data_IF_620713773576
#
_entry.id   IF_620713773576
#
_cell.length_a   1.000
_cell.length_b   1.000
_cell.length_c   1.000
_cell.angle_alpha   90.00
_cell.angle_beta   90.00
_cell.angle_gamma   90.00
#
_symmetry.space_group_name_H-M   'P 1'
#
loop_
_entity.id
_entity.type
_entity.pdbx_description
1 polymer ?
#
# COMPACT_ATOMS: atom_id res chain seq x y z
N UNK A 1 -31.31 32.63 -0.89
CA UNK A 1 -31.09 34.26 -1.21
C UNK A 1 -32.52 34.47 -0.61
N UNK A 2 -33.62 34.18 -0.85
CA UNK A 2 -35.07 34.47 -0.76
C UNK A 2 -35.58 34.30 0.60
N UNK A 3 -35.35 32.98 1.66
CA UNK A 3 -35.52 32.63 2.60
C UNK A 3 -34.39 33.54 3.90
N UNK A 4 -33.24 34.11 3.08
CA UNK A 4 -32.76 35.44 3.65
C UNK A 4 -33.14 36.44 4.21
N UNK A 5 -33.62 37.25 3.12
CA UNK A 5 -34.60 38.23 3.14
C UNK A 5 -35.61 38.02 4.83
N UNK A 6 -36.00 37.01 4.51
CA UNK A 6 -37.02 37.23 5.86
C UNK A 6 -36.76 36.74 6.92
N UNK A 7 -35.78 36.27 7.48
CA UNK A 7 -35.58 36.18 8.36
C UNK A 7 -34.14 37.08 9.35
N UNK A 8 -33.77 38.40 9.67
CA UNK A 8 -32.76 38.90 10.01
C UNK A 8 -31.63 38.26 10.56
N UNK A 9 -32.40 37.16 11.66
CA UNK A 9 -31.54 36.16 12.63
C UNK A 9 -30.74 35.15 12.39
N UNK A 10 -31.65 34.45 10.97
CA UNK A 10 -30.89 33.91 9.90
C UNK A 10 -29.49 33.96 9.39
N UNK A 11 -29.80 35.90 8.77
CA UNK A 11 -28.54 36.27 8.09
C UNK A 11 -27.67 37.15 8.90
N UNK A 12 -28.43 37.15 10.45
CA UNK A 12 -26.95 37.63 11.23
C UNK A 12 -26.22 36.17 11.61
N UNK A 13 -26.68 35.08 11.42
CA UNK A 13 -26.26 33.58 11.95
C UNK A 13 -25.30 33.34 10.66
N UNK A 14 -25.96 33.48 9.79
CA UNK A 14 -25.11 33.13 8.15
C UNK A 14 -23.32 34.70 8.09
N UNK A 15 -23.74 35.76 8.57
CA UNK A 15 -22.82 36.82 8.55
C UNK A 15 -22.00 36.58 9.55
N UNK A 16 -22.30 35.64 10.60
CA UNK A 16 -21.56 35.36 12.02
C UNK A 16 -20.55 34.04 11.38
N UNK A 17 -21.19 33.06 10.82
CA UNK A 17 -20.87 31.93 10.47
C UNK A 17 -19.46 32.27 9.48
N UNK A 18 -20.03 33.40 8.11
CA UNK A 18 -19.02 33.95 7.52
C UNK A 18 -17.87 34.48 7.87
N UNK A 19 -17.96 35.32 9.20
CA UNK A 19 -16.85 36.30 9.55
C UNK A 19 -15.74 35.11 10.48
N UNK A 20 -16.50 34.19 11.01
CA UNK A 20 -15.32 32.82 11.99
C UNK A 20 -14.04 32.64 11.31
N UNK A 21 -13.00 33.26 11.51
CA UNK A 21 -11.19 33.24 11.16
C UNK A 21 -11.54 31.58 11.24
N UNK A 22 -10.81 31.30 9.89
CA UNK A 22 -10.12 29.77 9.65
C UNK A 22 -9.13 30.04 10.73
N UNK A 23 -9.40 28.76 11.72
CA UNK A 23 -8.48 28.86 13.05
C UNK A 23 -8.11 27.49 13.51
N UNK A 24 -6.43 26.93 14.09
CA UNK A 24 -6.59 25.60 14.76
C UNK A 24 -6.31 26.33 16.23
N UNK A 25 -6.42 25.92 17.26
CA UNK A 25 -6.41 26.16 18.41
C UNK A 25 -5.92 24.91 19.18
N UNK A 26 -4.98 24.95 20.16
CA UNK A 26 -4.00 24.04 21.33
C UNK A 26 -4.31 24.10 22.20
N UNK A 27 -4.80 23.10 23.39
CA UNK A 27 -5.21 23.36 24.07
C UNK A 27 -3.61 23.51 25.38
N UNK A 28 -2.78 23.81 25.20
CA UNK A 28 -1.52 24.89 25.97
C UNK A 28 -1.53 25.85 24.91
N UNK A 29 -0.97 27.46 25.31
CA UNK A 29 -0.24 28.25 24.92
C UNK A 29 1.15 27.94 25.06
N UNK A 30 1.81 27.67 23.61
CA UNK A 30 3.14 27.69 23.34
C UNK A 30 3.72 28.93 23.10
N UNK A 31 4.77 30.07 23.09
CA UNK A 31 5.04 30.90 22.59
C UNK A 31 5.36 30.69 21.06
N UNK A 32 5.33 31.58 20.18
CA UNK A 32 5.47 31.61 18.82
C UNK A 32 6.85 31.46 18.62
N UNK A 33 7.31 30.64 17.99
CA UNK A 33 8.62 30.27 17.70
C UNK A 33 9.33 29.86 16.15
N UNK A 34 9.68 30.45 14.92
CA UNK A 34 9.48 30.49 13.98
C UNK A 34 10.24 28.71 13.67
N UNK A 35 9.35 27.99 12.91
CA UNK A 35 9.69 26.36 12.76
C UNK A 35 9.86 26.14 11.00
N UNK A 36 10.80 25.21 10.74
CA UNK A 36 10.58 25.14 9.22
C UNK A 36 9.48 24.14 9.06
N UNK A 37 8.70 24.77 8.41
CA UNK A 37 7.99 23.94 7.78
C UNK A 37 8.13 23.88 6.08
N UNK A 38 8.23 22.87 5.24
CA UNK A 38 8.68 22.59 4.00
C UNK A 38 7.36 23.86 3.58
N UNK A 39 8.35 24.02 2.13
CA UNK A 39 8.07 25.08 1.41
C UNK A 39 6.82 26.51 1.86
N UNK A 40 7.47 26.72 3.25
CA UNK A 40 7.26 27.79 3.76
C UNK A 40 8.00 28.90 4.77
N UNK A 41 8.11 29.84 4.59
CA UNK A 41 9.01 30.91 5.16
C UNK A 41 8.74 31.64 6.54
N UNK A 42 9.23 31.39 7.27
CA UNK A 42 8.97 32.09 8.56
C UNK A 42 9.25 33.34 8.93
N UNK A 43 8.58 34.46 9.79
CA UNK A 43 9.08 35.96 9.52
C UNK A 43 8.34 36.53 11.08
N UNK A 44 9.32 36.84 11.54
CA UNK A 44 8.62 37.11 12.87
C UNK A 44 8.15 38.43 12.75
N UNK A 45 7.86 38.76 13.09
CA UNK A 45 6.12 40.22 13.09
C UNK A 45 5.89 40.30 14.65
N UNK A 46 6.30 41.07 15.18
CA UNK A 46 6.23 41.44 16.58
C UNK A 46 6.14 40.40 17.71
N UNK A 47 4.72 40.06 17.67
CA UNK A 47 4.88 38.42 19.25
C UNK A 47 3.94 37.33 18.09
N UNK A 48 4.28 37.49 16.38
CA UNK A 48 3.51 36.21 16.04
C UNK A 48 4.61 35.87 14.90
N UNK A 49 4.25 34.90 14.57
CA UNK A 49 5.46 34.07 13.31
C UNK A 49 4.38 34.21 12.10
N UNK A 50 5.06 34.93 10.55
CA UNK A 50 4.28 34.37 10.08
C UNK A 50 4.76 33.55 8.80
N UNK A 51 3.92 33.07 7.81
CA UNK A 51 4.52 32.32 7.29
C UNK A 51 3.94 31.96 5.70
N UNK A 52 4.57 32.76 4.79
CA UNK A 52 4.59 32.81 3.66
C UNK A 52 5.81 31.61 2.68
N UNK A 53 4.55 31.38 1.59
CA UNK A 53 5.61 31.00 0.46
C UNK A 53 6.88 30.73 -0.06
N UNK A 54 7.97 29.94 0.18
CA UNK A 54 9.26 30.64 -0.15
C UNK A 54 9.22 30.56 -1.71
N UNK A 55 8.14 29.91 -2.93
CA UNK A 55 8.25 30.43 -4.51
C UNK A 55 7.62 32.20 -4.63
N UNK A 56 6.79 32.67 -3.41
CA UNK A 56 6.28 33.93 -3.49
C UNK A 56 6.55 34.68 -2.61
N UNK A 57 7.87 34.57 -1.64
CA UNK A 57 9.00 35.08 -1.21
C UNK A 57 9.90 36.67 -2.00
N UNK A 58 9.28 36.96 -2.88
CA UNK A 58 9.85 38.32 -3.34
C UNK A 58 9.33 39.06 -4.24
N UNK A 59 7.63 38.49 -4.40
CA UNK A 59 7.08 38.96 -5.70
C UNK A 59 5.54 39.31 -4.86
N UNK A 60 5.98 39.83 -3.11
CA UNK A 60 4.83 40.45 -2.55
C UNK A 60 3.50 39.46 -2.50
N UNK A 61 4.05 38.42 -2.26
CA UNK A 61 3.32 36.96 -1.85
C UNK A 61 2.61 36.93 -0.33
N UNK A 62 1.40 37.08 -0.35
CA UNK A 62 0.55 37.06 0.80
C UNK A 62 0.55 35.95 2.27
N UNK A 63 0.56 36.52 3.39
CA UNK A 63 1.11 35.34 4.37
C UNK A 63 -0.27 34.60 3.97
N UNK A 64 0.44 33.36 4.51
CA UNK A 64 -0.83 32.21 4.31
C UNK A 64 -1.37 31.85 5.61
N UNK A 65 -0.52 31.64 6.72
CA UNK A 65 -0.87 31.59 7.74
C UNK A 65 0.01 32.43 9.31
N UNK A 66 -0.72 32.35 10.49
CA UNK A 66 0.34 33.21 11.23
C UNK A 66 -0.10 32.57 12.70
N UNK A 67 0.90 32.00 13.09
CA UNK A 67 1.03 31.29 14.49
C UNK A 67 1.12 32.59 15.65
N UNK A 68 0.35 32.89 16.37
CA UNK A 68 -0.33 33.55 17.65
C UNK A 68 0.43 32.73 19.08
N UNK A 69 0.67 31.79 18.84
CA UNK A 69 1.36 30.89 20.04
C UNK A 69 0.21 29.96 20.93
N UNK A 70 -1.11 30.48 21.01
CA UNK A 70 -2.46 29.45 21.72
C UNK A 70 -2.98 29.05 20.24
N UNK A 71 -3.04 29.64 19.37
CA UNK A 71 -3.58 29.86 17.97
C UNK A 71 -2.88 30.06 16.64
N UNK A 72 -3.51 29.48 15.51
CA UNK A 72 -2.60 29.64 13.93
C UNK A 72 -3.97 29.96 12.93
N UNK A 73 -4.00 30.90 12.77
CA UNK A 73 -5.10 31.91 11.88
C UNK A 73 -4.61 31.60 10.68
N UNK A 74 -5.25 30.91 9.71
CA UNK A 74 -5.38 30.59 8.40
C UNK A 74 -5.60 31.71 7.41
N UNK A 75 -5.15 32.45 6.61
CA UNK A 75 -5.77 33.41 5.91
C UNK A 75 -5.78 32.80 4.14
N UNK A 76 -4.83 31.75 3.77
CA UNK A 76 -4.99 30.89 2.75
C UNK A 76 -5.47 29.85 2.66
N UNK A 77 -6.45 29.30 3.46
CA UNK A 77 -7.27 28.28 4.00
C UNK A 77 -7.76 27.29 2.66
N UNK A 78 -8.54 28.00 1.54
CA UNK A 78 -8.82 27.16 0.62
C UNK A 78 -8.03 26.43 -0.23
N UNK A 79 -6.20 26.73 -0.23
CA UNK A 79 -5.07 26.36 -0.70
C UNK A 79 -4.66 24.89 0.10
N UNK A 80 -4.96 23.73 0.27
CA UNK A 80 -4.36 22.52 0.30
C UNK A 80 -3.39 22.25 0.97
N UNK A 81 -2.36 22.86 0.54
CA UNK A 81 -1.03 22.99 1.03
C UNK A 81 -0.55 23.64 2.39
N UNK A 82 -1.09 24.76 2.37
CA UNK A 82 -1.54 26.09 2.88
C UNK A 82 -1.97 25.46 4.66
N UNK A 83 -3.25 24.61 4.22
CA UNK A 83 -4.01 24.25 5.47
C UNK A 83 -3.33 22.75 5.91
N UNK A 84 -2.42 22.12 5.11
CA UNK A 84 -1.86 20.99 5.55
C UNK A 84 -0.46 21.90 6.50
N UNK A 85 0.31 22.32 5.44
CA UNK A 85 1.53 23.58 6.39
C UNK A 85 1.04 23.85 8.01
N UNK A 86 0.12 24.29 7.73
CA UNK A 86 -0.84 24.82 9.29
C UNK A 86 -1.14 23.58 10.39
N UNK A 87 -1.92 22.50 9.74
CA UNK A 87 -1.98 21.75 10.17
C UNK A 87 -0.85 20.65 11.18
N UNK A 88 0.57 20.94 10.27
CA UNK A 88 1.45 20.18 10.92
C UNK A 88 2.28 20.84 11.39
N UNK A 89 2.32 22.22 11.44
CA UNK A 89 2.67 23.23 12.26
C UNK A 89 1.97 22.83 13.95
N UNK A 90 0.84 22.83 13.82
CA UNK A 90 -0.11 22.62 15.29
C UNK A 90 0.35 21.19 15.93
N UNK A 91 0.30 20.33 15.11
CA UNK A 91 0.91 18.81 15.59
C UNK A 91 2.19 18.81 16.14
N UNK A 92 3.24 19.45 15.86
CA UNK A 92 4.63 20.15 16.15
C UNK A 92 4.76 20.61 16.84
N UNK A 93 3.48 21.56 17.48
CA UNK A 93 3.20 22.30 18.74
C UNK A 93 2.46 21.69 19.97
N UNK A 94 1.44 21.35 19.78
CA UNK A 94 0.35 20.71 20.81
C UNK A 94 0.21 19.30 20.58
N UNK A 95 1.07 18.12 19.45
CA UNK A 95 -0.14 16.79 19.41
C UNK A 95 -1.36 16.60 18.88
N UNK A 96 -2.29 17.06 19.94
CA UNK A 96 -3.31 17.19 19.57
C UNK A 96 -4.17 19.34 19.76
N UNK A 97 -5.38 18.95 18.77
CA UNK A 97 -5.88 20.14 18.41
C UNK A 97 -7.42 20.30 18.12
N UNK A 98 -7.99 21.66 18.23
CA UNK A 98 -9.39 22.01 17.79
C UNK A 98 -9.12 22.82 16.75
N UNK A 99 -10.44 22.87 15.37
CA UNK A 99 -10.05 23.70 14.16
C UNK A 99 -11.51 24.15 14.29
N UNK A 100 -11.46 25.42 13.87
CA UNK A 100 -12.67 26.56 14.09
C UNK A 100 -13.05 27.23 12.91
N UNK A 101 -13.95 27.30 12.22
CA UNK A 101 -14.24 27.93 10.93
C UNK A 101 -15.46 27.34 9.79
N UNK A 102 -15.23 27.70 9.04
CA UNK A 102 -16.91 27.32 8.04
C UNK A 102 -16.49 25.31 7.88
N UNK A 103 -17.68 24.87 7.65
CA UNK A 103 -17.98 23.74 7.33
C UNK A 103 -16.98 23.41 5.99
N UNK A 104 -16.46 23.66 5.14
CA UNK A 104 -16.18 23.21 4.00
C UNK A 104 -14.61 23.22 4.11
N UNK A 105 -13.79 24.37 5.32
CA UNK A 105 -12.66 24.78 5.70
C UNK A 105 -12.44 22.67 7.03
N UNK A 106 -13.69 23.29 8.28
CA UNK A 106 -13.45 21.45 8.51
C UNK A 106 -13.61 20.62 7.84
N UNK A 107 -13.88 20.40 6.93
CA UNK A 107 -14.13 19.26 5.98
C UNK A 107 -12.68 18.89 5.31
N UNK A 108 -12.25 20.13 4.69
CA UNK A 108 -10.57 20.14 4.41
C UNK A 108 -9.46 19.21 5.77
N UNK A 109 -10.01 19.85 6.49
CA UNK A 109 -9.33 19.42 8.27
C UNK A 109 -9.27 18.18 8.16
N UNK A 110 -10.33 17.63 7.98
CA UNK A 110 -11.24 16.21 8.50
C UNK A 110 -10.41 15.29 7.52
N UNK A 111 -10.44 16.06 6.51
CA UNK A 111 -9.29 14.58 5.38
C UNK A 111 -7.56 14.47 5.26
N UNK A 112 -7.54 15.82 5.31
CA UNK A 112 -6.29 16.12 5.84
C UNK A 112 -5.53 15.10 7.32
N UNK A 113 -6.47 15.24 8.64
CA UNK A 113 -6.35 14.29 9.17
C UNK A 113 -6.25 12.88 9.28
N UNK A 114 -7.37 12.66 8.72
CA UNK A 114 -7.44 11.00 8.27
C UNK A 114 -6.07 10.09 7.07
N UNK A 115 -5.60 11.94 5.95
CA UNK A 115 -4.29 11.05 5.01
C UNK A 115 -3.10 11.08 6.00
N UNK A 116 -3.33 11.82 7.03
CA UNK A 116 -1.94 12.43 7.51
C UNK A 116 -1.94 11.54 9.32
N UNK A 117 -2.76 11.67 9.90
CA UNK A 117 -2.73 10.84 11.27
C UNK A 117 -3.32 12.21 12.31
N UNK A 118 -3.51 13.35 11.95
CA UNK A 118 -3.33 14.52 12.59
C UNK A 118 -4.63 14.15 13.60
N UNK A 119 -4.16 14.53 15.14
CA UNK A 119 -4.82 14.39 15.98
C UNK A 119 -5.91 15.41 16.31
N UNK A 120 -7.34 15.70 15.29
CA UNK A 120 -8.02 16.77 15.43
C UNK A 120 -9.12 16.25 16.78
N UNK A 121 -9.79 16.63 17.65
CA UNK A 121 -9.92 16.80 18.99
C UNK A 121 -11.32 17.32 18.63
N UNK A 122 -11.93 17.86 17.39
CA UNK A 122 -13.31 18.37 17.58
C UNK A 122 -14.39 17.39 17.40
N UNK A 123 -15.49 17.42 18.34
CA UNK A 123 -16.24 16.28 18.80
C UNK A 123 -16.95 15.75 17.66
N UNK A 124 -17.28 16.57 16.67
CA UNK A 124 -18.08 16.87 15.26
C UNK A 124 -17.44 16.19 14.28
N UNK A 125 -16.35 16.24 14.13
CA UNK A 125 -15.54 15.63 13.30
C UNK A 125 -14.91 14.50 13.25
N UNK A 126 -15.45 14.08 14.43
CA UNK A 126 -14.68 12.44 14.58
C UNK A 126 -15.12 11.58 13.49
N UNK A 127 -16.77 11.76 13.11
CA UNK A 127 -17.40 10.65 12.34
C UNK A 127 -16.85 10.59 10.92
N UNK A 128 -16.64 11.74 10.25
CA UNK A 128 -16.25 12.16 9.36
C UNK A 128 -14.80 11.70 9.10
N UNK A 129 -13.36 11.77 10.41
CA UNK A 129 -12.67 11.80 10.18
C UNK A 129 -12.80 9.66 10.20
N UNK A 130 -13.25 9.62 10.92
CA UNK A 130 -12.91 7.82 10.94
C UNK A 130 -13.68 7.44 9.02
N UNK A 131 -14.96 7.75 8.52
CA UNK A 131 -15.08 7.96 7.29
C UNK A 131 -14.25 7.65 6.12
N UNK A 132 -13.97 8.77 6.45
CA UNK A 132 -12.10 9.01 5.54
C UNK A 132 -11.10 8.09 5.41
N UNK A 133 -10.71 7.59 6.72
CA UNK A 133 -9.92 6.74 7.07
C UNK A 133 -9.99 5.44 6.45
N UNK A 134 -11.75 4.96 6.38
CA UNK A 134 -12.21 3.55 6.06
C UNK A 134 -11.82 3.59 4.78
N UNK A 135 -12.42 4.62 4.05
CA UNK A 135 -12.20 4.98 2.53
C UNK A 135 -11.38 4.69 2.01
N UNK A 136 -9.85 5.29 2.71
CA UNK A 136 -8.84 5.18 2.12
C UNK A 136 -8.05 4.03 1.97
N UNK A 137 -8.36 3.62 3.20
CA UNK A 137 -8.15 1.70 3.27
C UNK A 137 -8.75 0.79 2.34
N UNK A 138 -10.07 0.82 1.93
CA UNK A 138 -10.68 0.51 1.05
C UNK A 138 -10.19 0.76 -0.62
N UNK A 139 -9.61 2.18 -0.53
CA UNK A 139 -8.82 2.46 -2.10
C UNK A 139 -7.38 1.83 -1.98
N UNK A 140 -6.80 1.87 -0.64
CA UNK A 140 -5.56 0.95 -0.76
C UNK A 140 -5.73 -0.47 -1.09
N UNK A 141 -6.44 -1.02 -0.58
CA UNK A 141 -7.20 -2.48 -0.31
C UNK A 141 -7.66 -3.25 -1.74
N UNK A 142 -8.53 -1.96 -2.70
CA UNK A 142 -8.87 -2.32 -4.01
C UNK A 142 -7.73 -2.50 -5.11
N UNK A 143 -6.64 -1.19 -4.53
CA UNK A 143 -5.47 -0.86 -5.33
C UNK A 143 -4.85 -2.12 -5.58
N UNK A 144 -4.07 -2.49 -4.35
CA UNK A 144 -3.22 -3.66 -3.84
C UNK A 144 -3.71 -4.84 -4.49
N UNK A 145 -5.21 -5.35 -4.63
CA UNK A 145 -6.22 -6.24 -4.90
C UNK A 145 -5.74 -6.08 -6.70
N UNK A 146 -6.00 -5.33 -7.40
CA UNK A 146 -5.99 -4.93 -8.98
C UNK A 146 -4.62 -5.07 -9.13
N UNK A 147 -3.16 -4.80 -8.51
CA UNK A 147 -1.94 -5.15 -8.88
C UNK A 147 -1.94 -6.35 -8.28
N UNK A 148 -1.94 -7.43 -7.87
CA UNK A 148 -1.86 -8.94 -7.20
C UNK A 148 -2.49 -9.81 -8.13
N UNK A 149 -3.91 -9.39 -9.22
CA UNK A 149 -4.50 -10.03 -10.46
C UNK A 149 -3.54 -9.77 -11.34
N UNK A 150 -3.17 -8.70 -11.80
CA UNK A 150 -2.65 -8.48 -12.56
C UNK A 150 -0.96 -9.52 -12.49
N UNK A 151 -0.23 -9.58 -11.70
CA UNK A 151 0.73 -10.14 -11.23
C UNK A 151 0.68 -11.66 -11.55
N UNK A 152 -0.78 -12.02 -11.09
CA UNK A 152 -1.05 -13.15 -11.34
C UNK A 152 -1.51 -13.69 -12.62
N UNK A 153 -1.96 -12.75 -13.26
CA UNK A 153 -2.42 -13.05 -15.19
C UNK A 153 -1.15 -12.97 -16.13
N UNK A 154 -0.02 -11.96 -15.54
CA UNK A 154 0.78 -12.27 -16.34
C UNK A 154 1.94 -13.11 -15.69
N UNK A 155 1.59 -14.43 -14.72
CA UNK A 155 2.46 -15.26 -14.35
C UNK A 155 1.93 -16.51 -15.27
N UNK A 156 0.26 -16.50 -14.81
CA UNK A 156 -0.37 -17.77 -15.29
C UNK A 156 -0.40 -17.48 -17.18
N UNK A 157 -0.26 -16.71 -17.88
CA UNK A 157 -0.20 -16.27 -19.38
C UNK A 157 1.24 -17.15 -19.72
N UNK A 158 2.40 -16.28 -18.76
CA UNK A 158 3.91 -16.98 -19.24
C UNK A 158 4.02 -18.39 -19.05
N UNK A 159 3.52 -18.93 -18.04
CA UNK A 159 3.53 -20.63 -17.34
C UNK A 159 3.02 -21.34 -17.82
N UNK A 160 1.32 -21.10 -18.39
CA UNK A 160 0.51 -21.75 -19.15
C UNK A 160 0.11 -22.97 -18.40
N UNK A 161 -0.26 -23.05 -17.15
CA UNK A 161 -0.53 -24.55 -16.65
C UNK A 161 -1.92 -24.28 -16.47
N UNK A 162 -2.63 -25.90 -16.70
CA UNK A 162 -3.67 -25.37 -16.42
C UNK A 162 -4.65 -25.20 -15.31
N UNK A 163 -3.47 -25.81 -14.13
CA UNK A 163 -4.01 -25.27 -12.74
C UNK A 163 -2.60 -25.02 -11.54
N UNK A 164 -3.10 -24.57 -10.60
CA UNK A 164 -2.34 -24.28 -9.72
C UNK A 164 -2.58 -24.50 -8.04
N UNK A 165 -1.76 -24.92 -7.60
CA UNK A 165 -1.84 -25.71 -6.31
C UNK A 165 -1.33 -24.15 -5.34
N UNK A 166 -2.07 -23.95 -4.38
CA UNK A 166 -2.02 -23.12 -3.29
C UNK A 166 -1.34 -22.82 -2.32
N UNK A 167 -0.56 -22.63 -1.88
CA UNK A 167 0.14 -23.31 -0.62
C UNK A 167 0.54 -21.76 0.18
N UNK A 168 -0.06 -21.72 1.59
CA UNK A 168 0.53 -20.88 2.41
C UNK A 168 1.10 -21.28 3.54
N UNK A 169 2.35 -20.32 3.79
CA UNK A 169 3.51 -20.97 4.90
C UNK A 169 3.13 -19.91 5.85
N UNK A 170 2.97 -20.12 6.90
CA UNK A 170 3.36 -19.63 8.42
C UNK A 170 4.19 -19.96 9.13
N UNK A 171 4.97 -19.14 9.30
CA UNK A 171 5.68 -18.95 10.37
C UNK A 171 5.31 -19.14 11.99
N UNK A 172 6.03 -20.01 13.13
CA UNK A 172 5.31 -20.16 14.11
C UNK A 172 6.49 -19.34 15.10
N UNK A 173 5.80 -19.01 16.33
CA UNK A 173 7.39 -17.93 17.40
C UNK A 173 8.13 -19.07 17.49
N UNK A 174 8.38 -20.61 17.57
CA UNK A 174 9.51 -21.67 17.71
C UNK A 174 9.67 -22.11 16.59
N UNK A 175 9.77 -21.14 15.32
CA UNK A 175 10.27 -21.14 14.14
C UNK A 175 10.20 -22.34 13.62
N UNK A 176 8.71 -23.17 13.57
CA UNK A 176 8.76 -24.24 12.96
C UNK A 176 7.45 -23.53 12.04
N UNK A 177 7.37 -24.25 10.58
CA UNK A 177 6.59 -23.86 9.68
C UNK A 177 5.11 -24.80 9.72
N UNK A 178 4.41 -23.88 9.45
CA UNK A 178 2.88 -24.30 9.19
C UNK A 178 2.33 -24.11 8.13
N UNK A 179 2.10 -25.10 7.52
CA UNK A 179 1.69 -25.51 5.93
C UNK A 179 0.52 -25.75 5.68
N UNK A 180 -0.35 -24.55 4.91
CA UNK A 180 -1.46 -25.26 4.70
C UNK A 180 -2.17 -25.01 2.90
N UNK A 181 -2.37 -26.11 2.45
CA UNK A 181 -3.01 -25.88 0.88
C UNK A 181 -4.19 -25.93 0.90
N UNK A 182 -4.41 -24.67 0.49
CA UNK A 182 -6.04 -23.92 -0.18
C UNK A 182 -6.64 -25.01 -0.41
N UNK A 183 -6.10 -25.57 -2.13
CA UNK A 183 -7.19 -26.42 -2.56
C UNK A 183 -7.14 -27.79 -2.08
N UNK A 184 -6.87 -27.83 -1.20
CA UNK A 184 -7.22 -29.70 -0.09
C UNK A 184 -8.55 -29.49 0.51
N UNK A 185 -9.06 -30.54 -0.38
CA UNK A 185 -10.29 -31.23 0.18
C UNK A 185 -10.76 -32.32 0.09
N UNK A 186 -11.22 -32.82 1.43
CA UNK A 186 -11.70 -34.27 1.37
C UNK A 186 -10.32 -35.43 1.05
N UNK A 187 -8.79 -34.88 2.33
CA UNK A 187 -7.45 -35.35 1.45
C UNK A 187 -7.26 -35.23 0.09
N UNK A 188 -7.73 -34.63 -0.55
CA UNK A 188 -7.78 -34.39 -2.28
C UNK A 188 -7.52 -33.04 -2.74
N UNK A 189 -5.90 -32.64 -3.22
CA UNK A 189 -5.83 -31.60 -3.96
C UNK A 189 -5.55 -31.77 -5.49
N UNK A 190 -6.04 -31.00 -6.39
CA UNK A 190 -6.65 -30.99 -7.33
C UNK A 190 -6.10 -29.67 -7.92
N UNK A 191 -5.69 -28.31 -7.25
CA UNK A 191 -5.27 -27.29 -8.12
C UNK A 191 -6.52 -26.41 -7.79
N UNK A 192 -6.49 -24.70 -8.42
CA UNK A 192 -7.25 -24.00 -8.58
C UNK A 192 -7.09 -24.13 -9.91
N UNK A 193 -8.20 -23.54 -10.98
CA UNK A 193 -7.96 -22.89 -12.98
C UNK A 193 -7.62 -21.37 -12.31
N UNK A 194 -6.99 -20.79 -13.32
CA UNK A 194 -7.05 -18.75 -13.11
C UNK A 194 -7.91 -18.61 -12.73
N UNK A 195 -9.50 -18.67 -12.85
CA UNK A 195 -10.47 -17.99 -12.77
C UNK A 195 -10.75 -18.42 -10.95
N UNK A 196 -10.37 -19.42 -10.44
CA UNK A 196 -10.49 -19.84 -9.10
C UNK A 196 -9.60 -19.23 -8.56
N UNK A 197 -8.48 -18.92 -9.00
CA UNK A 197 -7.30 -17.97 -8.02
C UNK A 197 -8.15 -16.70 -8.18
N UNK A 198 -8.61 -16.30 -8.79
CA UNK A 198 -9.13 -14.99 -9.22
C UNK A 198 -9.82 -14.45 -8.14
N UNK A 199 -11.03 -15.52 -7.99
CA UNK A 199 -11.85 -15.19 -7.09
C UNK A 199 -11.81 -15.60 -5.76
N UNK A 200 -10.19 -16.05 -5.26
CA UNK A 200 -9.67 -16.45 -3.86
C UNK A 200 -8.62 -15.54 -3.79
N UNK A 201 -8.20 -14.43 -4.41
CA UNK A 201 -7.59 -13.27 -4.37
C UNK A 201 -7.98 -12.53 -2.67
N UNK A 202 -8.99 -12.30 -2.44
CA UNK A 202 -9.15 -11.73 -0.99
C UNK A 202 -9.04 -12.81 -0.26
N UNK A 203 -8.87 -13.84 0.05
CA UNK A 203 -9.10 -14.89 0.52
C UNK A 203 -7.33 -14.80 1.09
N UNK A 204 -6.20 -14.84 0.43
CA UNK A 204 -4.93 -14.54 -0.14
C UNK A 204 -4.93 -13.65 0.44
N UNK A 205 -5.18 -12.47 0.56
CA UNK A 205 -4.78 -11.63 1.05
C UNK A 205 -4.86 -11.22 2.32
N UNK A 206 -6.06 -11.87 2.73
CA UNK A 206 -5.77 -12.03 4.21
C UNK A 206 -5.09 -12.56 5.10
N UNK A 207 -4.44 -14.06 4.18
CA UNK A 207 -3.50 -14.58 4.77
C UNK A 207 -2.19 -14.06 4.32
N UNK A 208 -2.10 -13.07 3.78
CA UNK A 208 -0.91 -12.30 3.11
C UNK A 208 -1.06 -11.28 4.74
N UNK A 209 -1.96 -10.46 5.09
CA UNK A 209 -1.85 -9.43 6.40
C UNK A 209 -2.18 -10.16 7.58
N UNK A 210 -1.72 -11.57 7.36
CA UNK A 210 -1.33 -12.23 8.78
C UNK A 210 -0.33 -12.59 8.75
N UNK A 211 0.52 -12.56 7.75
CA UNK A 211 2.31 -12.28 7.88
C UNK A 211 2.17 -14.03 7.47
N UNK A 212 1.07 -14.55 6.64
CA UNK A 212 1.32 -15.77 5.81
C UNK A 212 2.23 -15.69 4.20
N UNK A 213 3.26 -16.35 4.11
CA UNK A 213 3.63 -16.42 2.78
C UNK A 213 3.45 -16.96 2.03
N UNK A 214 3.00 -17.09 0.24
CA UNK A 214 1.94 -17.73 -0.65
C UNK A 214 3.07 -18.08 -1.06
N UNK A 215 2.81 -19.48 -2.15
CA UNK A 215 3.27 -20.28 -2.64
C UNK A 215 2.09 -20.32 -4.35
N UNK A 216 2.88 -20.42 -4.91
CA UNK A 216 2.09 -21.26 -6.60
C UNK A 216 2.81 -22.26 -6.84
N UNK A 217 2.25 -23.54 -7.06
CA UNK A 217 2.81 -24.74 -8.09
C UNK A 217 2.00 -25.08 -8.95
N UNK A 218 2.38 -24.42 -10.34
CA UNK A 218 1.76 -24.37 -11.59
C UNK A 218 1.83 -26.54 -12.06
N UNK A 219 0.47 -26.93 -12.08
CA UNK A 219 0.02 -28.26 -12.42
C UNK A 219 -0.65 -28.17 -13.82
N UNK A 220 0.34 -29.19 -14.71
CA UNK A 220 -0.85 -29.48 -16.16
C UNK A 220 -0.21 -30.88 -16.26
N UNK A 221 -1.26 -31.71 -16.96
CA UNK A 221 -1.10 -32.93 -17.77
C UNK A 221 0.00 -32.68 -19.24
N UNK A 222 0.14 -31.45 -19.67
CA UNK A 222 0.71 -31.32 -20.52
C UNK A 222 2.35 -30.95 -21.05
N UNK A 223 2.43 -30.64 -19.55
CA UNK A 223 3.72 -30.07 -19.50
C UNK A 223 4.14 -30.08 -17.94
N UNK A 224 6.06 -30.05 -17.71
CA UNK A 224 6.46 -29.78 -16.91
C UNK A 224 6.64 -28.64 -16.43
N UNK A 225 6.67 -27.96 -15.24
CA UNK A 225 6.99 -26.28 -14.93
C UNK A 225 8.37 -26.40 -13.86
N UNK A 226 9.00 -26.74 -14.25
CA UNK A 226 10.61 -27.23 -13.16
C UNK A 226 10.98 -25.70 -12.82
N UNK A 227 10.89 -25.59 -11.41
CA UNK A 227 11.57 -24.71 -10.65
C UNK A 227 13.48 -25.06 -10.67
N UNK A 228 13.68 -24.00 -10.84
CA UNK A 228 15.20 -23.51 -10.39
C UNK A 228 15.19 -22.72 -9.05
N UNK A 229 15.62 -23.37 -7.96
CA UNK A 229 15.15 -22.46 -6.66
C UNK A 229 16.60 -21.70 -6.48
N UNK A 230 16.58 -20.56 -5.62
CA UNK A 230 18.18 -20.32 -5.03
C UNK A 230 19.24 -19.78 -5.76
N UNK A 231 19.19 -19.02 -7.30
CA UNK A 231 19.91 -18.02 -7.97
C UNK A 231 20.26 -17.04 -7.62
N UNK A 232 21.29 -17.06 -7.53
CA UNK A 232 22.15 -15.43 -7.92
C UNK A 232 21.62 -15.10 -9.39
N UNK A 233 22.19 -13.61 -9.36
CA UNK A 233 22.00 -12.91 -10.41
C UNK A 233 23.05 -13.17 -11.69
N UNK A 234 24.59 -14.27 -11.29
CA UNK A 234 25.37 -14.75 -12.33
C UNK A 234 24.63 -16.35 -12.67
N UNK A 235 24.35 -16.67 -11.83
CA UNK A 235 23.61 -18.41 -12.18
C UNK A 235 22.28 -18.03 -12.76
N UNK A 236 21.95 -16.99 -12.88
CA UNK A 236 20.41 -16.44 -13.32
C UNK A 236 20.70 -15.75 -14.71
N UNK A 237 22.45 -15.55 -14.99
CA UNK A 237 22.62 -14.75 -16.56
C UNK A 237 23.20 -15.85 -17.21
N UNK A 238 23.88 -17.16 -16.43
CA UNK A 238 24.65 -18.07 -17.20
C UNK A 238 23.36 -19.16 -17.56
N UNK A 239 22.65 -19.49 -16.93
CA UNK A 239 21.45 -20.25 -17.60
C UNK A 239 20.90 -19.83 -18.70
N UNK A 240 20.68 -18.57 -18.77
CA UNK A 240 19.72 -17.80 -20.20
C UNK A 240 21.09 -17.71 -20.97
N UNK A 241 22.27 -18.14 -20.83
CA UNK A 241 23.66 -17.58 -21.59
C UNK A 241 23.77 -19.04 -22.05
N UNK A 242 23.56 -20.19 -21.61
CA UNK A 242 23.55 -21.66 -21.74
C UNK A 242 22.30 -22.17 -22.75
N UNK A 243 21.16 -21.27 -22.95
CA UNK A 243 20.25 -20.93 -24.20
C UNK A 243 18.81 -21.32 -23.05
N UNK A 244 18.89 -21.68 -22.18
CA UNK A 244 17.88 -22.04 -21.61
C UNK A 244 16.52 -20.80 -21.37
N UNK A 245 15.10 -21.01 -21.56
CA UNK A 245 14.50 -20.13 -21.67
C UNK A 245 13.42 -20.01 -20.84
N UNK A 246 13.41 -19.32 -19.35
CA UNK A 246 12.69 -19.03 -18.42
C UNK A 246 11.21 -18.69 -18.96
N UNK A 247 10.07 -19.17 -18.56
CA UNK A 247 9.04 -18.73 -18.74
C UNK A 247 8.49 -17.96 -18.10
N UNK A 248 9.26 -17.95 -16.65
CA UNK A 248 8.84 -16.98 -15.77
C UNK A 248 10.45 -16.95 -14.77
N UNK A 249 10.96 -15.68 -14.35
CA UNK A 249 11.91 -15.38 -13.20
C UNK A 249 11.19 -14.20 -12.02
N UNK A 250 11.35 -14.91 -11.35
CA UNK A 250 11.04 -13.79 -9.94
C UNK A 250 11.99 -13.98 -8.57
N UNK A 251 12.06 -12.36 -8.48
CA UNK A 251 13.16 -11.95 -6.89
C UNK A 251 12.10 -12.62 -5.91
N UNK A 252 12.39 -13.63 -5.27
CA UNK A 252 12.13 -14.68 -4.12
C UNK A 252 12.61 -13.64 -2.98
N UNK A 253 13.42 -13.06 -3.15
CA UNK A 253 14.21 -11.72 -2.15
C UNK A 253 15.00 -11.36 -2.46
N UNK A 254 15.58 -9.94 -1.97
CA UNK A 254 16.70 -9.18 -2.72
C UNK A 254 17.73 -10.27 -3.22
N UNK A 255 17.56 -10.12 -4.34
CA UNK A 255 19.30 -11.21 -4.76
C UNK A 255 19.34 -12.30 -4.86
N UNK A 256 17.98 -13.12 -4.49
CA UNK A 256 17.87 -14.44 -4.65
C UNK A 256 16.75 -14.87 -5.61
N UNK A 257 16.94 -15.10 -6.74
CA UNK A 257 15.62 -15.58 -7.67
C UNK A 257 15.47 -16.60 -7.91
N UNK A 258 14.35 -17.03 -8.73
CA UNK A 258 13.41 -18.63 -8.67
C UNK A 258 13.54 -18.67 -10.61
N UNK A 259 13.71 -19.77 -11.25
CA UNK A 259 12.89 -19.72 -12.44
C UNK A 259 12.02 -20.76 -12.55
N UNK A 260 11.32 -20.64 -13.89
CA UNK A 260 10.29 -21.77 -13.94
C UNK A 260 10.71 -22.02 -15.66
N UNK A 261 11.31 -23.19 -15.97
CA UNK A 261 11.39 -24.07 -17.11
C UNK A 261 10.15 -24.56 -17.26
N UNK A 262 9.32 -24.40 -18.85
CA UNK A 262 8.48 -24.99 -18.92
C UNK A 262 8.68 -26.13 -20.20
N UNK A 263 8.54 -27.50 -20.24
CA UNK A 263 9.08 -28.35 -21.21
C UNK A 263 7.43 -29.17 -21.41
N UNK A 264 7.21 -29.58 -22.59
CA UNK A 264 6.39 -30.28 -22.95
C UNK A 264 7.03 -31.90 -22.41
N UNK A 265 5.26 -32.36 -21.92
CA UNK A 265 5.26 -33.50 -21.45
C UNK A 265 5.04 -35.06 -22.70
N UNK A 266 5.72 -36.10 -22.68
CA UNK A 266 5.90 -36.48 -23.87
C UNK A 266 4.07 -37.61 -23.92
N UNK A 267 3.46 -37.86 -22.84
CA UNK A 267 2.21 -38.64 -22.49
C UNK A 267 2.52 -40.43 -21.90
N UNK A 268 3.96 -40.05 -21.72
CA UNK A 268 4.42 -41.88 -21.34
C UNK A 268 4.51 -41.62 -20.34
N UNK A 269 4.23 -43.49 -19.32
CA UNK A 269 4.40 -43.90 -18.30
C UNK A 269 5.79 -43.16 -17.31
N UNK A 270 7.01 -42.46 -18.03
CA UNK A 270 7.97 -42.34 -17.88
C UNK A 270 8.24 -40.71 -17.85
N UNK A 271 7.06 -40.33 -18.26
CA UNK A 271 7.31 -38.45 -18.07
C UNK A 271 7.32 -37.57 -15.80
N UNK A 272 6.84 -38.28 -15.20
CA UNK A 272 7.40 -38.41 -13.76
C UNK A 272 9.08 -38.28 -13.37
N UNK A 273 9.56 -39.17 -14.04
CA UNK A 273 10.97 -39.97 -13.80
C UNK A 273 11.92 -38.67 -14.68
N UNK A 274 11.47 -38.47 -16.16
CA UNK A 274 11.71 -37.01 -17.00
C UNK A 274 12.06 -35.95 -16.45
N UNK A 275 10.80 -35.58 -15.89
CA UNK A 275 10.73 -34.27 -14.85
C UNK A 275 11.39 -34.06 -13.94
N UNK A 276 11.58 -35.45 -13.01
CA UNK A 276 12.30 -35.35 -11.80
C UNK A 276 14.26 -35.01 -11.92
N UNK A 277 14.19 -35.95 -13.24
CA UNK A 277 15.76 -35.70 -13.96
C UNK A 277 16.36 -34.62 -14.48
N UNK A 278 14.79 -34.14 -14.92
CA UNK A 278 15.42 -32.15 -15.57
C UNK A 278 15.59 -31.88 -14.32
N UNK A 279 14.68 -31.30 -13.15
CA UNK A 279 14.69 -30.80 -12.30
C UNK A 279 15.84 -31.25 -11.54
N UNK A 280 16.47 -31.97 -11.01
CA UNK A 280 17.85 -32.36 -10.51
C UNK A 280 19.07 -31.80 -10.83
N UNK A 281 19.00 -31.77 -12.09
CA UNK A 281 20.09 -31.43 -13.20
C UNK A 281 19.90 -30.09 -13.57
N UNK A 282 18.97 -29.42 -13.10
CA UNK A 282 19.00 -28.24 -13.62
C UNK A 282 18.95 -27.60 -12.08
N UNK A 283 18.78 -27.99 -11.59
CA UNK A 283 18.57 -27.31 -9.63
C UNK A 283 20.13 -27.75 -9.57
N UNK A 284 20.42 -28.67 -9.43
CA UNK A 284 22.37 -29.15 -8.90
C UNK A 284 23.21 -28.07 -10.14
N UNK A 285 22.90 -27.57 -11.51
CA UNK A 285 23.56 -26.64 -12.62
C UNK A 285 23.93 -24.69 -11.61
N UNK A 286 22.45 -24.70 -11.79
CA UNK A 286 22.30 -22.93 -11.59
C UNK A 286 21.44 -22.75 -10.08
N UNK A 287 20.64 -23.76 -9.59
CA UNK A 287 20.05 -23.55 -8.53
C UNK A 287 20.24 -23.83 -6.91
N UNK A 288 19.35 -24.96 -6.15
CA UNK A 288 19.66 -25.63 -5.08
C UNK A 288 19.96 -26.74 -5.13
N UNK A 289 20.75 -27.41 -5.18
CA UNK A 289 20.97 -28.94 -5.38
C UNK A 289 20.34 -30.00 -4.69
N UNK A 290 19.49 -29.47 -3.75
CA UNK A 290 18.81 -30.28 -2.66
C UNK A 290 17.61 -30.02 -3.08
N UNK A 291 17.22 -29.10 -3.78
CA UNK A 291 15.37 -29.36 -4.63
C UNK A 291 15.21 -30.45 -5.40
N UNK A 292 14.93 -31.20 -5.19
CA UNK A 292 14.80 -33.05 -5.96
C UNK A 292 13.05 -32.86 -6.26
N UNK A 293 12.62 -33.24 -7.97
CA UNK A 293 11.50 -33.34 -8.00
C UNK A 293 10.62 -31.97 -9.02
N UNK A 294 10.09 -32.89 -9.93
CA UNK A 294 9.90 -31.82 -10.36
C UNK A 294 8.69 -30.76 -10.05
N UNK A 295 7.86 -31.25 -9.02
CA UNK A 295 6.43 -30.52 -8.61
C UNK A 295 7.08 -29.82 -7.33
N UNK A 296 7.26 -28.63 -7.51
CA UNK A 296 7.70 -27.26 -6.07
C UNK A 296 7.03 -26.69 -5.83
N UNK A 297 6.59 -25.84 -4.87
CA UNK A 297 5.70 -24.38 -4.00
C UNK A 297 7.32 -23.15 -5.07
N UNK A 298 6.79 -22.42 -5.66
CA UNK A 298 7.60 -20.98 -5.66
C UNK A 298 6.63 -20.06 -5.49
N UNK A 299 7.72 -18.76 -4.98
CA UNK A 299 6.90 -17.42 -4.52
C UNK A 299 5.95 -17.14 -5.12
N UNK A 300 4.52 -16.85 -4.88
CA UNK A 300 3.48 -16.38 -5.35
C UNK A 300 3.86 -14.59 -5.97
N UNK A 301 3.30 -14.74 -6.93
CA UNK A 301 3.94 -13.66 -7.46
C UNK A 301 2.98 -11.94 -6.92
N UNK A 302 3.33 -10.71 -6.76
CA UNK A 302 2.11 -9.79 -5.91
C UNK A 302 2.09 -9.98 -4.66
N UNK A 303 2.70 -11.17 -4.29
CA UNK A 303 2.81 -11.83 -2.43
C UNK A 303 3.68 -11.48 -2.12
N UNK A 304 4.08 -10.24 -1.31
CA UNK A 304 5.04 -10.37 -0.90
C UNK A 304 5.60 -10.55 0.89
#
# INVERSE_FOLDING_TARGET
>A
WQRMQKSPELAEQWRHRASEPQRIEGASGEPPTPRDIRAYQPEIVGQQVHYSRKEEAGAGGGVSFVDKGKSIDIHDWRNRDSTLAALQLSAQKWGSFTVTGNDEYKAMCAKLAAEHGFKITNPELQERIQQERQRIQQERAQAMKSEQLKQFELYAEAVGAERYRVTSIKMQADGRKQTFILDKKDGITRGFTPQEIEQRTPEMQRLQRRGENLYYTPLSDKKHHILIDDMNREKLERLIRDGYRPAVVLESSPGNYQAIITVPKLGTAHDKDVGNRLSDALNREYGDPKLSGAIHPHRAPGYE
#
